data_IF_453957105709
#
_entry.id   IF_453957105709
#
_cell.length_a   1.000
_cell.length_b   1.000
_cell.length_c   1.000
_cell.angle_alpha   90.00
_cell.angle_beta   90.00
_cell.angle_gamma   90.00
#
_symmetry.space_group_name_H-M   'P 1'
#
loop_
_entity.id
_entity.type
_entity.pdbx_description
1 polymer ?
#
# COMPACT_ATOMS: atom_id res chain seq x y z
N UNK A 1 46.25 10.05 11.48
CA UNK A 1 46.02 11.17 12.73
C UNK A 1 45.08 11.76 12.47
N UNK A 2 43.80 12.16 13.76
CA UNK A 2 42.52 12.74 13.61
C UNK A 2 42.14 13.71 11.98
N UNK A 3 40.72 13.43 12.23
CA UNK A 3 39.93 13.88 11.34
C UNK A 3 39.72 15.81 11.20
N UNK A 4 39.06 16.49 10.97
CA UNK A 4 38.00 17.44 11.06
C UNK A 4 37.30 18.14 10.20
N UNK A 5 35.95 18.58 10.31
CA UNK A 5 34.85 18.96 9.51
C UNK A 5 34.62 20.02 10.18
N UNK A 6 34.63 21.12 9.44
CA UNK A 6 33.57 22.87 9.80
C UNK A 6 31.96 22.74 9.21
N UNK A 7 31.69 22.98 10.31
CA UNK A 7 30.10 23.20 10.24
C UNK A 7 29.65 24.66 11.01
N UNK A 8 29.26 25.48 10.17
CA UNK A 8 29.24 26.63 10.61
C UNK A 8 27.14 26.51 10.75
N UNK A 9 27.04 26.61 12.28
CA UNK A 9 25.62 27.15 12.95
C UNK A 9 25.74 28.47 13.49
N UNK A 10 25.48 29.10 13.61
CA UNK A 10 25.14 30.59 14.09
C UNK A 10 23.69 30.86 14.99
N UNK A 11 23.78 30.93 15.79
CA UNK A 11 22.70 30.95 16.97
C UNK A 11 22.88 31.76 18.15
N UNK A 12 22.13 32.42 18.39
CA UNK A 12 22.18 33.78 19.77
C UNK A 12 22.48 34.90 19.41
N UNK A 13 22.06 36.38 19.92
CA UNK A 13 21.39 36.33 20.60
C UNK A 13 20.33 37.53 20.75
N UNK A 14 18.92 37.79 21.32
CA UNK A 14 18.69 39.22 21.78
C UNK A 14 19.29 40.15 22.26
N UNK A 15 18.72 41.18 22.17
CA UNK A 15 18.00 42.25 22.80
C UNK A 15 18.39 43.88 22.17
N UNK A 16 16.74 44.13 22.16
CA UNK A 16 16.44 45.48 22.62
C UNK A 16 17.30 46.79 22.26
N UNK A 17 16.33 47.85 21.84
CA UNK A 17 15.68 49.21 22.14
C UNK A 17 14.84 49.60 20.68
N UNK A 18 13.65 49.92 20.97
CA UNK A 18 12.79 50.73 21.79
C UNK A 18 12.55 51.92 20.62
N UNK A 19 10.85 51.55 20.16
CA UNK A 19 10.03 53.02 20.04
C UNK A 19 10.62 54.10 19.06
N UNK A 20 10.60 53.96 17.73
CA UNK A 20 9.40 54.96 16.70
C UNK A 20 8.29 54.31 16.35
N UNK A 21 7.24 54.15 16.90
CA UNK A 21 5.60 53.76 15.95
C UNK A 21 5.51 55.17 14.74
N UNK A 22 4.86 54.61 13.62
CA UNK A 22 3.84 55.15 13.01
C UNK A 22 2.79 54.21 12.47
N UNK A 23 1.83 54.60 13.36
CA UNK A 23 0.43 53.64 12.51
C UNK A 23 0.07 53.84 11.87
N UNK A 24 0.16 52.61 11.03
CA UNK A 24 0.10 52.31 9.44
C UNK A 24 -1.43 50.95 10.18
N UNK A 25 -2.75 51.73 10.28
CA UNK A 25 -3.77 51.34 10.33
C UNK A 25 -4.45 51.30 8.85
N UNK A 26 -4.31 50.08 8.55
CA UNK A 26 -4.66 49.71 7.20
C UNK A 26 -5.17 48.30 7.39
N UNK A 27 -6.41 47.88 8.54
CA UNK A 27 -7.19 46.86 8.29
C UNK A 27 -7.96 46.76 6.94
N UNK A 28 -8.19 46.93 6.07
CA UNK A 28 -8.94 46.17 4.88
C UNK A 28 -8.90 45.19 4.94
N UNK A 29 -10.08 44.40 6.11
CA UNK A 29 -10.68 43.34 5.73
C UNK A 29 -11.54 43.67 4.73
N UNK A 30 -11.15 43.67 3.00
CA UNK A 30 -12.12 43.75 2.19
C UNK A 30 -12.88 41.78 2.49
N UNK A 31 -13.90 42.09 2.94
CA UNK A 31 -14.77 41.20 3.09
C UNK A 31 -15.24 41.13 1.53
N UNK A 32 -14.53 40.46 1.07
CA UNK A 32 -15.10 39.75 -0.29
C UNK A 32 -16.20 39.10 -0.44
N UNK A 33 -17.41 39.70 -0.89
CA UNK A 33 -18.71 38.76 -1.32
C UNK A 33 -18.83 37.29 -1.74
N UNK A 34 -18.24 36.73 -0.87
CA UNK A 34 -18.32 35.29 -0.94
C UNK A 34 -19.30 34.66 -1.11
N UNK A 35 -20.54 35.11 -0.41
CA UNK A 35 -22.30 34.55 -0.86
C UNK A 35 -22.47 34.08 -1.91
N UNK A 36 -21.61 34.21 -3.32
CA UNK A 36 -22.08 33.09 -4.60
C UNK A 36 -21.21 31.68 -4.40
N UNK A 37 -20.33 31.17 -3.39
CA UNK A 37 -19.63 30.22 -3.06
C UNK A 37 -20.69 29.28 -2.34
N UNK A 38 -21.78 29.95 -1.61
CA UNK A 38 -22.98 29.32 -0.52
C UNK A 38 -23.94 29.02 -1.66
N UNK A 39 -23.90 27.78 -1.87
CA UNK A 39 -25.20 27.39 -2.01
C UNK A 39 -26.59 27.56 -0.84
N UNK A 40 -27.77 28.53 -1.26
CA UNK A 40 -29.17 28.01 -0.86
C UNK A 40 -29.77 27.34 -0.06
N UNK A 41 -29.03 26.55 0.68
CA UNK A 41 -29.78 24.90 1.25
C UNK A 41 -29.05 24.38 2.04
N UNK A 42 -27.69 24.85 2.14
CA UNK A 42 -27.35 24.33 3.87
C UNK A 42 -27.46 25.04 5.23
N UNK A 43 -28.81 24.31 5.54
CA UNK A 43 -29.63 24.52 6.67
C UNK A 43 -28.88 23.28 7.16
N UNK A 44 -28.00 22.70 8.17
CA UNK A 44 -27.51 21.89 9.04
C UNK A 44 -28.58 21.06 10.07
N UNK A 45 -29.48 19.78 9.17
CA UNK A 45 -29.55 19.14 10.04
C UNK A 45 -29.06 18.31 10.52
N UNK A 46 -28.98 18.92 12.77
CA UNK A 46 -27.92 18.35 13.37
C UNK A 46 -28.78 17.03 13.70
N UNK A 47 -28.32 15.49 12.96
CA UNK A 47 -29.04 14.14 13.84
C UNK A 47 -28.34 13.62 14.72
N UNK A 48 -29.00 14.49 15.94
CA UNK A 48 -28.33 13.85 17.56
C UNK A 48 -29.41 13.17 17.74
N UNK A 49 -29.29 11.65 16.96
CA UNK A 49 -30.80 10.62 18.02
C UNK A 49 -29.68 9.68 18.47
N UNK A 50 -29.99 9.21 19.79
CA UNK A 50 -29.10 8.19 20.27
C UNK A 50 -29.27 6.67 19.75
N UNK A 51 -28.43 5.91 19.32
CA UNK A 51 -29.00 4.76 19.61
C UNK A 51 -29.76 3.79 20.56
N UNK A 52 -30.39 3.12 20.70
CA UNK A 52 -31.01 2.36 21.80
C UNK A 52 -31.07 1.30 21.49
N UNK A 53 -29.90 0.23 22.87
CA UNK A 53 -30.43 -1.65 22.66
C UNK A 53 -32.00 -1.71 22.45
N UNK A 54 -32.40 -2.59 21.17
CA UNK A 54 -33.08 -3.55 20.83
C UNK A 54 -32.92 -4.75 20.71
N UNK A 55 -32.31 -5.71 21.00
CA UNK A 55 -31.83 -6.90 20.73
C UNK A 55 -32.87 -8.01 21.56
N UNK A 56 -33.83 -8.43 21.34
CA UNK A 56 -35.04 -9.36 21.58
C UNK A 56 -33.91 -10.76 21.09
N UNK A 57 -34.51 -10.94 22.41
CA UNK A 57 -33.50 -12.69 22.31
C UNK A 57 -34.94 -14.00 21.90
N UNK A 58 -33.99 -14.37 21.19
CA UNK A 58 -35.17 -15.59 20.67
C UNK A 58 -34.43 -16.76 21.20
N UNK A 59 -34.87 -17.77 22.21
CA UNK A 59 -34.68 -18.93 22.57
C UNK A 59 -34.92 -20.09 21.66
N UNK A 60 -34.59 -21.38 21.37
CA UNK A 60 -35.34 -22.12 20.78
C UNK A 60 -33.79 -23.50 21.00
N UNK A 61 -34.20 -24.99 20.78
CA UNK A 61 -33.53 -25.74 22.21
C UNK A 61 -32.92 -26.66 21.40
N UNK A 62 -31.97 -27.45 21.46
CA UNK A 62 -31.52 -28.82 21.34
C UNK A 62 -31.90 -29.58 19.85
N UNK A 63 -30.61 -30.55 19.72
CA UNK A 63 -30.66 -32.08 19.69
C UNK A 63 -29.31 -32.68 19.67
N UNK A 64 -29.00 -33.42 20.12
CA UNK A 64 -28.26 -33.94 20.30
C UNK A 64 -27.61 -35.27 19.21
N UNK A 65 -25.88 -35.58 18.77
CA UNK A 65 -25.99 -37.23 18.65
C UNK A 65 -24.45 -37.26 18.07
N UNK A 66 -24.34 -38.65 18.74
CA UNK A 66 -22.85 -38.69 18.99
C UNK A 66 -22.02 -39.42 17.54
N UNK A 67 -20.57 -39.77 17.96
CA UNK A 67 -19.52 -40.79 17.34
C UNK A 67 -19.61 -41.17 15.69
N UNK A 68 -19.31 -41.20 14.70
CA UNK A 68 -18.50 -41.90 14.40
C UNK A 68 -16.97 -41.89 13.86
N UNK A 69 -15.91 -42.72 14.08
CA UNK A 69 -14.60 -42.52 14.17
C UNK A 69 -14.49 -44.11 13.25
N UNK A 70 -13.98 -44.05 12.10
CA UNK A 70 -13.94 -44.97 11.08
C UNK A 70 -12.04 -44.93 10.82
N UNK A 71 -11.67 -46.30 10.54
CA UNK A 71 -10.26 -46.44 10.38
C UNK A 71 -10.28 -46.50 9.00
N UNK A 72 -9.00 -46.14 8.54
CA UNK A 72 -8.78 -46.57 7.12
C UNK A 72 -6.77 -46.68 6.99
N UNK A 73 -6.97 -48.27 7.49
CA UNK A 73 -5.67 -48.90 6.93
C UNK A 73 -5.13 -49.41 5.64
N UNK A 74 -3.93 -49.50 4.81
CA UNK A 74 -3.78 -49.76 3.34
C UNK A 74 -4.33 -49.10 2.07
N UNK A 75 -3.40 -48.15 1.86
CA UNK A 75 -2.80 -48.74 0.15
C UNK A 75 -1.50 -48.51 0.48
N UNK A 76 -0.85 -49.41 -0.64
CA UNK A 76 0.73 -49.56 -0.82
C UNK A 76 1.22 -48.66 -1.85
N UNK A 77 2.36 -48.40 -1.59
CA UNK A 77 2.98 -47.75 -2.84
C UNK A 77 3.45 -48.44 -4.03
N UNK A 78 3.61 -48.06 -5.45
CA UNK A 78 4.33 -48.40 -6.41
C UNK A 78 5.99 -47.60 -5.98
N UNK A 79 6.85 -48.36 -6.47
CA UNK A 79 8.28 -48.29 -6.73
C UNK A 79 8.50 -47.63 -7.30
N UNK A 80 9.93 -46.48 -6.64
CA UNK A 80 10.88 -45.65 -7.11
C UNK A 80 11.55 -45.95 -6.98
N UNK A 81 12.69 -47.39 -7.37
CA UNK A 81 14.07 -47.25 -6.83
C UNK A 81 15.10 -46.08 -6.00
N UNK A 82 15.86 -46.67 -5.47
CA UNK A 82 16.71 -45.51 -4.72
C UNK A 82 18.24 -45.01 -5.93
N UNK A 83 17.92 -43.73 -6.30
CA UNK A 83 19.26 -43.38 -6.77
C UNK A 83 20.43 -43.24 -5.41
N UNK A 84 21.92 -43.23 -5.95
CA UNK A 84 22.74 -43.72 -4.55
C UNK A 84 22.75 -42.26 -4.48
N UNK A 85 22.17 -41.54 -2.98
CA UNK A 85 22.93 -40.07 -2.86
C UNK A 85 24.23 -40.00 -2.76
N UNK A 86 25.10 -38.66 -2.98
CA UNK A 86 26.39 -38.64 -2.54
C UNK A 86 26.59 -38.45 -1.47
N UNK A 87 28.08 -39.57 -0.71
CA UNK A 87 28.02 -38.55 0.62
C UNK A 87 28.18 -37.71 1.41
N UNK A 88 27.36 -37.78 2.33
CA UNK A 88 27.07 -36.55 2.88
C UNK A 88 27.94 -36.36 4.21
N UNK A 89 28.70 -35.61 4.61
CA UNK A 89 29.39 -35.49 5.62
C UNK A 89 28.73 -34.87 7.04
N UNK A 90 28.54 -35.77 7.79
CA UNK A 90 28.02 -34.83 9.45
C UNK A 90 28.68 -34.02 10.08
N UNK A 91 29.73 -34.05 10.13
CA UNK A 91 31.33 -33.52 10.36
C UNK A 91 30.77 -31.79 10.64
N UNK A 92 30.15 -31.65 9.61
CA UNK A 92 29.76 -29.88 9.50
C UNK A 92 28.93 -29.50 10.40
N UNK A 93 27.57 -29.85 10.88
CA UNK A 93 26.66 -29.57 11.79
C UNK A 93 27.25 -30.01 13.62
N UNK A 94 27.25 -28.47 13.70
CA UNK A 94 27.62 -28.20 15.46
C UNK A 94 27.03 -28.91 15.96
N UNK A 95 27.14 -30.09 17.04
CA UNK A 95 26.71 -30.63 17.95
C UNK A 95 26.48 -29.75 19.22
N UNK A 96 25.37 -28.47 19.50
CA UNK A 96 25.27 -27.80 20.87
C UNK A 96 24.78 -28.85 22.04
N UNK A 97 25.16 -28.65 22.81
CA UNK A 97 24.37 -28.88 24.54
C UNK A 97 24.97 -27.63 25.50
N UNK A 98 23.80 -27.79 26.29
CA UNK A 98 23.86 -26.77 27.23
C UNK A 98 25.09 -25.60 27.71
N UNK A 99 26.66 -26.76 28.04
CA UNK A 99 27.74 -26.29 28.22
C UNK A 99 28.61 -25.44 27.13
N UNK A 100 27.71 -25.72 25.83
CA UNK A 100 28.14 -24.70 24.90
C UNK A 100 27.30 -23.90 24.00
N UNK A 101 26.05 -24.00 24.32
CA UNK A 101 25.47 -23.34 23.37
C UNK A 101 25.13 -21.74 23.96
N UNK A 102 25.81 -21.07 24.57
CA UNK A 102 26.00 -19.68 24.83
C UNK A 102 27.31 -19.41 23.91
N UNK A 103 28.49 -20.26 24.08
CA UNK A 103 29.39 -20.23 23.40
C UNK A 103 29.09 -19.97 21.01
N UNK A 104 28.22 -20.90 21.13
CA UNK A 104 27.99 -21.11 19.81
C UNK A 104 26.79 -20.16 19.11
N UNK A 105 25.99 -19.87 19.86
CA UNK A 105 24.44 -18.66 19.82
C UNK A 105 25.83 -17.34 19.78
N UNK A 106 26.71 -16.96 20.83
CA UNK A 106 27.19 -15.55 21.14
C UNK A 106 28.33 -15.06 19.83
N UNK A 107 29.10 -16.24 19.94
CA UNK A 107 30.24 -16.12 18.76
C UNK A 107 30.00 -16.29 17.08
N UNK A 108 28.47 -16.29 16.63
CA UNK A 108 28.19 -16.60 15.18
C UNK A 108 26.78 -15.86 14.92
N UNK A 109 26.75 -14.66 13.87
CA UNK A 109 25.69 -14.24 13.60
C UNK A 109 24.58 -14.64 13.38
N UNK A 110 24.46 -15.48 12.38
CA UNK A 110 23.57 -16.91 12.32
C UNK A 110 23.62 -18.37 12.64
N UNK A 111 22.67 -18.42 13.31
CA UNK A 111 23.00 -20.03 13.82
C UNK A 111 21.18 -20.77 13.24
N UNK A 112 21.49 -21.67 12.36
CA UNK A 112 20.18 -22.77 12.65
C UNK A 112 19.85 -23.68 13.76
N UNK A 113 19.49 -23.82 14.30
CA UNK A 113 19.26 -25.14 15.70
C UNK A 113 17.99 -26.10 15.51
N UNK A 114 18.83 -27.44 14.77
CA UNK A 114 17.52 -28.41 14.91
C UNK A 114 17.37 -28.61 16.23
N UNK A 115 16.27 -28.57 17.18
CA UNK A 115 15.81 -29.70 18.11
C UNK A 115 15.29 -30.44 17.57
N UNK A 116 15.92 -32.28 17.69
CA UNK A 116 15.53 -33.39 17.42
C UNK A 116 15.13 -34.57 18.38
N UNK A 117 15.08 -35.26 17.97
CA UNK A 117 15.40 -36.63 18.72
C UNK A 117 15.48 -38.35 18.34
N UNK A 118 16.56 -38.82 18.51
CA UNK A 118 16.84 -39.65 17.44
C UNK A 118 16.18 -40.94 17.19
N UNK A 119 14.57 -41.07 17.60
CA UNK A 119 13.77 -42.09 17.14
C UNK A 119 12.97 -41.34 16.53
N UNK A 120 12.89 -40.08 16.32
CA UNK A 120 11.85 -39.64 15.47
C UNK A 120 12.47 -39.83 13.70
N UNK A 121 11.39 -40.35 12.50
CA UNK A 121 11.44 -40.73 11.81
C UNK A 121 11.84 -39.28 10.67
N UNK A 122 10.71 -37.71 11.16
CA UNK A 122 10.69 -37.18 10.56
C UNK A 122 12.66 -36.25 10.40
N UNK A 123 12.67 -36.34 11.62
CA UNK A 123 14.87 -35.88 11.70
C UNK A 123 15.75 -37.05 11.10
N UNK A 124 15.71 -38.48 11.09
CA UNK A 124 16.05 -38.95 10.13
C UNK A 124 15.91 -38.77 8.79
N UNK A 125 15.10 -38.41 8.42
CA UNK A 125 14.66 -37.71 7.20
C UNK A 125 15.56 -36.19 6.96
N UNK A 126 15.18 -36.03 7.62
CA UNK A 126 16.05 -34.36 7.45
C UNK A 126 17.54 -34.07 7.81
N UNK A 127 18.10 -34.75 8.48
CA UNK A 127 19.89 -34.86 9.10
C UNK A 127 20.50 -34.99 7.61
N UNK A 128 20.42 -35.90 6.33
CA UNK A 128 21.24 -35.54 4.91
C UNK A 128 20.89 -34.79 4.57
N UNK A 129 20.07 -34.22 4.20
CA UNK A 129 19.42 -32.75 3.77
C UNK A 129 20.58 -31.42 4.68
N UNK A 130 20.42 -31.51 5.98
CA UNK A 130 20.81 -30.60 6.82
C UNK A 130 22.04 -30.50 6.82
N UNK A 131 22.84 -31.68 7.07
CA UNK A 131 24.29 -31.79 7.14
C UNK A 131 25.20 -31.26 5.47
N UNK A 132 24.17 -31.60 4.67
CA UNK A 132 24.51 -31.46 2.93
C UNK A 132 24.37 -29.52 3.01
N UNK A 133 23.28 -29.16 3.53
CA UNK A 133 23.18 -27.41 3.44
C UNK A 133 24.29 -27.31 4.68
N UNK A 134 24.53 -27.57 5.73
CA UNK A 134 25.69 -27.48 6.78
C UNK A 134 27.26 -27.12 6.24
N UNK A 135 27.58 -28.21 4.86
CA UNK A 135 28.77 -28.22 4.51
C UNK A 135 29.10 -26.97 3.29
N UNK A 136 27.52 -26.41 2.75
CA UNK A 136 27.63 -25.34 1.73
C UNK A 136 27.77 -23.96 2.51
N UNK A 137 26.62 -23.60 3.68
CA UNK A 137 26.82 -22.40 4.02
C UNK A 137 28.12 -22.35 4.97
N UNK A 138 29.12 -23.25 5.45
CA UNK A 138 30.25 -23.27 6.08
C UNK A 138 30.92 -21.64 5.60
N UNK A 139 30.79 -21.82 3.93
CA UNK A 139 31.84 -20.55 3.83
C UNK A 139 30.73 -19.19 3.95
N UNK A 140 29.85 -19.08 3.86
CA UNK A 140 29.32 -17.68 4.39
C UNK A 140 28.47 -17.39 5.84
N UNK A 141 29.23 -18.00 6.61
CA UNK A 141 29.53 -17.19 8.13
C UNK A 141 27.68 -18.09 8.79
N UNK A 142 27.15 -19.10 8.04
CA UNK A 142 25.67 -19.35 9.02
C UNK A 142 26.54 -20.74 9.54
N UNK A 143 25.99 -21.12 10.86
CA UNK A 143 26.06 -22.30 11.48
C UNK A 143 24.87 -23.25 11.53
N UNK A 144 25.08 -24.13 10.97
CA UNK A 144 23.89 -24.90 10.93
C UNK A 144 24.29 -26.09 12.76
N UNK A 145 23.71 -26.51 13.49
CA UNK A 145 23.47 -27.12 14.64
C UNK A 145 22.56 -27.81 15.17
N UNK A 146 22.56 -28.85 15.70
CA UNK A 146 21.41 -29.95 16.45
C UNK A 146 21.70 -29.71 17.69
N UNK A 147 20.65 -30.26 18.60
CA UNK A 147 20.63 -30.49 19.68
C UNK A 147 19.65 -31.54 20.33
N UNK A 148 20.09 -32.69 20.90
CA UNK A 148 19.52 -34.11 21.20
C UNK A 148 18.41 -33.32 22.08
N UNK A 149 17.22 -33.05 21.87
CA UNK A 149 15.89 -32.68 23.24
C UNK A 149 15.65 -33.93 23.83
N UNK A 150 16.04 -34.75 23.53
CA UNK A 150 16.11 -36.32 24.41
C UNK A 150 16.75 -36.06 25.80
N UNK A 151 18.55 -35.85 25.12
CA UNK A 151 19.17 -35.48 26.31
C UNK A 151 18.96 -33.81 27.08
N UNK A 152 19.12 -33.17 26.28
CA UNK A 152 19.61 -31.85 26.49
C UNK A 152 18.06 -30.94 27.03
N UNK A 153 16.92 -31.54 27.79
CA UNK A 153 15.69 -31.14 28.36
C UNK A 153 15.66 -29.73 28.71
N UNK A 154 16.86 -29.10 29.17
CA UNK A 154 16.43 -28.13 29.85
C UNK A 154 16.00 -26.96 28.59
N UNK A 155 17.56 -26.87 27.53
CA UNK A 155 17.56 -26.10 26.40
C UNK A 155 15.70 -26.49 25.42
N UNK A 156 15.35 -27.57 25.45
CA UNK A 156 13.89 -27.68 25.00
C UNK A 156 12.82 -27.11 25.51
N UNK A 157 13.13 -27.20 26.74
CA UNK A 157 11.99 -26.55 27.37
C UNK A 157 11.84 -24.93 27.50
N UNK A 158 13.32 -24.42 27.37
CA UNK A 158 13.55 -23.29 27.43
C UNK A 158 13.13 -22.51 26.21
N UNK A 159 13.39 -22.67 25.53
CA UNK A 159 12.78 -22.43 23.92
C UNK A 159 11.48 -22.88 23.35
N UNK A 160 10.62 -23.77 24.22
CA UNK A 160 9.05 -23.93 24.23
C UNK A 160 9.25 -25.24 23.20
N UNK A 161 10.12 -26.24 23.06
CA UNK A 161 9.77 -27.34 21.80
C UNK A 161 8.91 -27.58 22.11
N UNK A 162 7.87 -28.50 21.27
CA UNK A 162 6.67 -29.30 21.77
C UNK A 162 7.04 -30.58 20.70
N UNK A 163 7.64 -30.89 19.38
CA UNK A 163 7.53 -31.84 18.94
C UNK A 163 9.22 -31.90 17.90
N UNK A 164 9.40 -32.92 17.40
CA UNK A 164 10.66 -32.99 16.51
C UNK A 164 10.18 -33.33 15.14
N UNK A 165 10.65 -32.59 13.94
CA UNK A 165 12.01 -31.80 14.47
C UNK A 165 11.34 -30.14 14.82
N UNK A 166 11.81 -29.53 15.42
CA UNK A 166 11.42 -28.07 15.52
C UNK A 166 12.98 -27.84 15.25
N UNK A 167 12.56 -26.37 14.40
CA UNK A 167 13.89 -25.67 14.23
C UNK A 167 13.86 -24.23 14.35
N UNK A 168 14.73 -23.43 14.71
CA UNK A 168 14.89 -22.11 15.16
C UNK A 168 16.07 -21.43 14.59
N UNK A 169 15.94 -20.16 14.10
CA UNK A 169 17.04 -19.60 13.85
C UNK A 169 17.22 -18.31 14.51
N UNK A 170 18.78 -18.55 14.94
CA UNK A 170 19.39 -17.17 15.66
C UNK A 170 19.79 -16.36 14.68
N UNK A 171 19.46 -14.82 14.92
CA UNK A 171 20.40 -13.98 14.31
C UNK A 171 20.96 -12.88 15.52
N UNK A 172 21.82 -12.96 15.71
CA UNK A 172 22.43 -12.28 16.97
C UNK A 172 21.99 -12.33 18.40
N UNK A 173 21.72 -13.56 18.21
CA UNK A 173 21.32 -14.17 19.43
C UNK A 173 19.67 -14.24 19.93
N UNK A 174 19.15 -13.55 18.80
CA UNK A 174 17.99 -13.40 19.17
C UNK A 174 17.07 -14.78 18.44
N UNK A 175 15.86 -15.59 18.85
CA UNK A 175 15.31 -16.97 17.94
C UNK A 175 14.06 -16.50 17.65
N UNK A 176 14.26 -17.25 16.33
CA UNK A 176 12.68 -17.34 15.13
C UNK A 176 12.39 -18.58 14.93
N UNK A 177 11.02 -19.47 15.29
CA UNK A 177 10.94 -20.52 14.78
C UNK A 177 10.47 -20.35 13.25
N UNK A 178 11.40 -21.59 12.65
CA UNK A 178 11.61 -22.00 11.10
C UNK A 178 10.63 -22.64 10.54
N UNK A 179 9.02 -22.40 9.87
CA UNK A 179 8.01 -22.71 9.44
C UNK A 179 8.10 -23.70 7.55
N UNK A 180 9.62 -23.11 7.44
CA UNK A 180 9.60 -23.82 5.71
C UNK A 180 9.43 -25.05 5.65
N UNK A 181 9.55 -25.17 4.11
CA UNK A 181 9.21 -26.73 3.86
C UNK A 181 10.84 -27.79 3.93
N UNK A 182 10.66 -28.93 4.03
CA UNK A 182 11.93 -29.98 5.06
C UNK A 182 12.28 -30.73 3.55
N UNK A 183 12.65 -30.54 2.39
CA UNK A 183 13.74 -30.73 1.58
C UNK A 183 14.99 -30.24 1.24
N UNK A 184 16.21 -30.56 -0.02
CA UNK A 184 17.01 -30.06 -0.36
C UNK A 184 16.71 -28.57 -0.96
N UNK A 185 15.74 -27.80 -0.82
CA UNK A 185 15.70 -26.25 -1.37
C UNK A 185 16.16 -25.64 0.23
N UNK A 186 15.86 -26.41 1.48
CA UNK A 186 16.06 -26.16 2.95
C UNK A 186 17.05 -25.43 3.19
N UNK A 187 17.94 -24.47 2.54
CA UNK A 187 18.92 -23.92 2.70
C UNK A 187 19.72 -22.40 2.39
N UNK A 188 19.56 -23.01 0.93
CA UNK A 188 19.39 -21.64 -0.12
C UNK A 188 18.35 -20.25 0.03
N UNK A 189 17.41 -20.67 0.80
CA UNK A 189 16.35 -19.50 0.84
C UNK A 189 16.54 -18.41 2.06
N UNK A 190 17.12 -19.29 2.82
CA UNK A 190 17.37 -18.92 4.60
C UNK A 190 18.28 -17.70 4.47
N UNK A 191 19.65 -17.81 3.85
CA UNK A 191 19.84 -16.37 4.28
C UNK A 191 21.48 -16.28 3.24
N UNK A 192 21.35 -16.01 2.29
CA UNK A 192 22.44 -15.61 1.50
C UNK A 192 22.77 -13.85 2.13
N UNK A 193 21.82 -13.44 3.21
CA UNK A 193 22.18 -11.65 2.56
C UNK A 193 21.49 -11.13 4.04
N UNK A 194 20.58 -11.76 4.99
CA UNK A 194 20.22 -11.45 6.29
C UNK A 194 18.66 -11.49 5.43
N UNK A 195 18.16 -11.72 4.02
CA UNK A 195 17.31 -11.31 3.84
C UNK A 195 15.97 -12.12 3.61
N UNK A 196 14.46 -12.83 4.33
CA UNK A 196 14.29 -13.90 4.30
C UNK A 196 12.90 -13.71 2.69
N UNK A 197 13.62 -15.28 1.91
CA UNK A 197 12.74 -14.92 1.11
C UNK A 197 11.49 -15.98 0.95
N UNK A 198 10.38 -15.35 0.19
CA UNK A 198 9.06 -16.02 0.32
C UNK A 198 8.16 -15.86 -1.23
N UNK A 199 8.26 -16.95 -1.25
CA UNK A 199 6.93 -17.43 -2.34
C UNK A 199 5.94 -16.84 -2.15
N UNK A 200 5.31 -16.39 -2.76
CA UNK A 200 3.85 -15.88 -3.17
C UNK A 200 3.25 -17.06 -4.37
N UNK A 201 2.47 -17.50 -4.17
CA UNK A 201 1.17 -17.78 -5.39
C UNK A 201 0.25 -16.75 -5.64
N UNK A 202 0.37 -16.35 -6.44
CA UNK A 202 -0.49 -14.84 -6.57
C UNK A 202 -1.58 -15.41 -7.55
N UNK A 203 -1.61 -16.87 -7.95
CA UNK A 203 -3.47 -16.85 -7.99
C UNK A 203 -3.98 -17.65 -7.41
N UNK A 204 -3.79 -17.63 -6.06
CA UNK A 204 -4.27 -18.11 -4.61
C UNK A 204 -5.49 -17.57 -4.21
N UNK A 205 -6.40 -17.36 -4.43
CA UNK A 205 -7.26 -16.40 -3.66
C UNK A 205 -7.13 -16.19 -2.17
N UNK A 206 -6.86 -16.62 -1.16
CA UNK A 206 -7.60 -16.29 -0.04
C UNK A 206 -6.20 -15.55 0.59
N UNK A 207 -4.80 -15.93 0.26
CA UNK A 207 -3.63 -15.02 0.68
C UNK A 207 -2.58 -14.41 -0.22
N UNK A 208 -2.95 -15.03 -1.53
CA UNK A 208 -2.02 -14.80 -2.93
C UNK A 208 -2.50 -13.09 -3.43
N UNK A 209 -3.81 -13.56 -3.24
CA UNK A 209 -4.18 -11.97 -3.86
C UNK A 209 -3.70 -10.92 -3.10
N UNK A 210 -4.38 -10.92 -1.87
CA UNK A 210 -4.27 -9.90 -0.94
C UNK A 210 -2.92 -9.39 -0.70
N UNK A 211 -2.08 -10.01 -0.90
CA UNK A 211 -0.61 -9.98 -0.86
C UNK A 211 0.25 -9.35 -2.27
N UNK A 212 -0.31 -9.92 -3.54
CA UNK A 212 -0.09 -9.79 -4.49
C UNK A 212 -0.31 -8.16 -4.78
N UNK A 213 -1.90 -7.69 -4.29
CA UNK A 213 -2.31 -6.51 -4.34
C UNK A 213 -1.42 -5.32 -3.57
N UNK A 214 -1.36 -5.78 -2.41
CA UNK A 214 -0.23 -4.79 -1.58
C UNK A 214 1.03 -4.48 -2.50
N UNK A 215 1.54 -5.47 -3.00
CA UNK A 215 2.60 -5.11 -3.52
C UNK A 215 2.67 -4.81 -4.94
N UNK A 216 1.42 -4.60 -5.67
CA UNK A 216 1.43 -4.36 -7.01
C UNK A 216 1.90 -5.22 -7.94
N UNK A 217 1.90 -6.45 -7.70
CA UNK A 217 1.81 -7.67 -8.44
C UNK A 217 0.68 -8.53 -9.01
N UNK A 218 0.28 -8.98 -10.33
CA UNK A 218 -0.63 -10.10 -10.22
C UNK A 218 -0.19 -10.68 -11.65
N UNK A 219 -1.39 -11.79 -11.87
CA UNK A 219 -1.05 -12.48 -12.71
C UNK A 219 -0.25 -12.64 -14.29
N UNK A 220 -0.47 -10.55 -14.96
CA UNK A 220 0.14 -10.20 -16.04
C UNK A 220 1.47 -9.87 -15.91
N UNK A 221 1.81 -9.63 -14.83
CA UNK A 221 3.10 -9.53 -14.52
C UNK A 221 4.18 -10.25 -13.87
N UNK A 222 3.82 -11.16 -13.53
CA UNK A 222 4.12 -12.29 -12.44
C UNK A 222 5.36 -13.25 -14.16
N UNK A 223 6.22 -14.04 -13.34
CA UNK A 223 6.71 -13.63 -11.80
C UNK A 223 7.81 -12.65 -11.50
N UNK A 224 7.44 -11.64 -10.51
CA UNK A 224 8.14 -10.38 -9.89
C UNK A 224 8.79 -10.63 -9.15
N UNK A 225 10.41 -10.29 -9.17
CA UNK A 225 11.33 -10.12 -7.62
C UNK A 225 10.91 -8.55 -6.99
N UNK A 226 10.25 -8.63 -5.67
CA UNK A 226 10.28 -7.44 -4.65
C UNK A 226 11.10 -7.53 -3.66
N UNK A 227 11.99 -6.53 -3.29
CA UNK A 227 12.33 -6.56 -1.94
C UNK A 227 11.33 -5.69 -0.99
N UNK A 228 11.65 -5.99 0.82
CA UNK A 228 10.79 -5.02 0.88
C UNK A 228 11.50 -4.99 2.28
N UNK A 229 11.31 -3.68 3.11
CA UNK A 229 12.12 -3.34 3.98
C UNK A 229 11.19 -3.49 5.10
N UNK A 230 10.03 -3.89 5.73
CA UNK A 230 9.20 -4.25 7.07
C UNK A 230 8.72 -2.71 7.57
N UNK A 231 8.83 -2.71 8.50
CA UNK A 231 7.53 -2.02 9.62
C UNK A 231 7.80 -0.93 9.63
N UNK A 232 8.99 -0.56 9.71
CA UNK A 232 9.35 0.58 10.39
C UNK A 232 9.45 2.09 9.58
N UNK A 233 9.90 1.96 8.23
CA UNK A 233 9.79 2.60 6.89
C UNK A 233 9.44 1.59 5.85
N UNK A 234 8.39 1.26 5.44
CA UNK A 234 7.31 0.23 4.30
C UNK A 234 7.94 0.81 2.66
N UNK A 235 9.27 0.37 2.60
CA UNK A 235 9.71 0.27 0.96
C UNK A 235 9.54 -1.00 0.24
N UNK A 236 9.10 -0.70 -0.37
CA UNK A 236 8.97 -1.79 -1.51
C UNK A 236 9.64 -1.54 -3.22
N UNK A 237 10.20 -2.79 -3.45
CA UNK A 237 12.11 -2.61 -4.32
C UNK A 237 11.50 -3.81 -5.75
N UNK A 238 11.32 -3.07 -6.39
CA UNK A 238 11.13 -3.99 -7.88
C UNK A 238 12.41 -4.63 -8.49
N UNK A 239 12.79 -5.87 -8.76
CA UNK A 239 13.63 -6.33 -10.11
C UNK A 239 13.05 -6.27 -11.02
N UNK A 240 13.89 -5.72 -11.98
CA UNK A 240 13.38 -5.64 -13.48
C UNK A 240 14.07 -6.61 -14.50
N UNK A 241 15.21 -7.03 -14.11
CA UNK A 241 15.97 -7.91 -14.82
C UNK A 241 15.38 -9.47 -15.09
N UNK A 242 15.97 -10.38 -15.61
CA UNK A 242 15.91 -11.58 -15.82
C UNK A 242 16.30 -12.59 -14.14
N UNK A 243 15.20 -13.05 -13.73
CA UNK A 243 15.20 -13.78 -12.41
C UNK A 243 16.19 -15.05 -12.92
N UNK A 244 17.40 -14.90 -11.75
CA UNK A 244 18.53 -15.89 -11.98
C UNK A 244 19.24 -16.00 -11.00
N UNK A 245 20.29 -16.56 -10.52
CA UNK A 245 20.78 -16.50 -9.32
C UNK A 245 21.58 -15.63 -9.28
N UNK A 246 22.39 -15.40 -9.83
CA UNK A 246 23.78 -14.40 -10.19
C UNK A 246 22.84 -12.82 -10.05
N UNK A 247 21.96 -12.58 -10.65
CA UNK A 247 20.84 -11.21 -10.43
C UNK A 247 20.42 -11.03 -9.24
N UNK A 248 19.59 -12.79 -8.55
CA UNK A 248 18.89 -12.08 -7.32
C UNK A 248 20.15 -11.72 -6.61
N UNK A 249 21.68 -12.03 -6.58
CA UNK A 249 22.71 -11.68 -5.69
C UNK A 249 22.75 -10.61 -5.64
N UNK A 250 23.23 -9.82 -7.04
CA UNK A 250 23.32 -8.77 -6.95
C UNK A 250 22.36 -7.57 -5.94
N UNK A 251 20.95 -8.04 -6.69
CA UNK A 251 19.86 -7.19 -6.41
C UNK A 251 19.72 -7.10 -4.77
N UNK A 252 20.08 -8.12 -4.33
CA UNK A 252 20.14 -8.38 -2.63
C UNK A 252 21.42 -7.82 -2.33
N UNK A 253 22.48 -7.28 -2.65
CA UNK A 253 23.26 -6.59 -2.34
C UNK A 253 23.23 -5.10 -2.74
N UNK A 254 22.45 -4.66 -3.42
CA UNK A 254 22.03 -3.64 -3.49
C UNK A 254 21.02 -3.06 -2.77
N UNK A 255 20.14 -3.92 -2.46
CA UNK A 255 18.92 -3.68 -1.19
C UNK A 255 19.59 -3.66 -0.09
N UNK A 256 20.32 -4.43 0.33
CA UNK A 256 20.99 -4.09 1.77
C UNK A 256 22.11 -2.67 2.10
N UNK A 257 22.65 -2.89 0.83
CA UNK A 257 23.34 -1.52 0.83
C UNK A 257 22.68 -0.08 0.36
N UNK A 258 21.10 -0.23 0.33
CA UNK A 258 20.63 1.05 0.53
C UNK A 258 20.87 1.89 -0.92
N UNK A 259 21.26 1.15 -1.81
CA UNK A 259 21.23 1.82 -3.38
C UNK A 259 20.09 1.44 -4.53
N UNK A 260 19.45 0.82 -3.81
CA UNK A 260 17.86 0.10 -4.73
C UNK A 260 16.88 1.60 -4.79
N UNK A 261 16.26 2.01 -5.69
CA UNK A 261 14.92 3.14 -5.48
C UNK A 261 13.79 2.18 -5.26
N UNK A 262 12.98 3.08 -3.89
CA UNK A 262 11.78 2.55 -4.13
C UNK A 262 10.91 2.67 -5.28
N UNK A 263 10.35 1.55 -5.15
CA UNK A 263 9.09 1.52 -6.14
C UNK A 263 7.83 2.03 -5.47
N UNK A 264 7.38 2.89 -6.09
CA UNK A 264 5.83 3.26 -5.77
C UNK A 264 4.37 2.66 -6.45
N UNK A 265 3.15 2.24 -6.13
CA UNK A 265 2.47 1.94 -7.18
C UNK A 265 1.90 3.36 -7.94
N UNK A 266 1.12 2.67 -9.22
CA UNK A 266 0.90 3.71 -10.12
C UNK A 266 -0.23 3.11 -10.85
N UNK A 267 -1.38 3.66 -11.24
CA UNK A 267 -2.19 3.30 -11.96
C UNK A 267 -1.98 4.35 -13.24
N UNK A 268 -2.30 3.62 -14.15
CA UNK A 268 -2.34 3.76 -15.95
C UNK A 268 -2.18 5.43 -15.73
N UNK A 269 -1.27 6.65 -16.33
CA UNK A 269 -1.99 7.81 -16.56
C UNK A 269 -2.82 7.94 -17.65
N UNK A 270 -3.98 8.35 -17.30
CA UNK A 270 -5.32 8.45 -17.95
C UNK A 270 -4.97 9.50 -19.35
N UNK A 271 -5.63 8.71 -20.39
CA UNK A 271 -5.75 9.30 -21.81
C UNK A 271 -5.71 10.85 -21.98
N UNK A 272 -6.72 11.40 -21.00
CA UNK A 272 -7.45 12.72 -21.10
C UNK A 272 -7.95 13.02 -19.66
N UNK A 273 -6.97 14.19 -19.49
CA UNK A 273 -6.78 14.93 -18.01
C UNK A 273 -7.44 16.42 -18.11
N UNK A 274 -8.59 16.77 -18.89
CA UNK A 274 -8.91 18.37 -19.03
C UNK A 274 -9.38 18.81 -18.48
N UNK A 275 -10.24 18.25 -17.39
CA UNK A 275 -11.44 18.07 -16.33
C UNK A 275 -10.60 19.66 -15.34
N UNK A 276 -11.74 20.32 -14.97
CA UNK A 276 -11.40 21.04 -13.86
C UNK A 276 -10.56 20.50 -12.31
N UNK A 277 -10.77 19.54 -12.60
CA UNK A 277 -10.01 18.82 -10.85
C UNK A 277 -8.99 17.21 -11.75
N UNK A 278 -7.65 18.20 -12.02
CA UNK A 278 -6.64 17.13 -12.51
C UNK A 278 -6.89 15.55 -11.44
N UNK A 279 -6.66 14.73 -12.59
CA UNK A 279 -6.92 13.18 -11.82
C UNK A 279 -4.96 12.97 -11.89
N UNK A 280 -4.30 12.79 -11.02
CA UNK A 280 -2.99 12.71 -10.88
C UNK A 280 -3.04 11.17 -9.99
N UNK A 281 -1.77 10.01 -10.75
CA UNK A 281 -1.57 8.74 -10.62
C UNK A 281 -0.10 9.47 -9.89
N UNK A 282 0.49 7.71 -9.77
CA UNK A 282 1.94 7.65 -8.88
C UNK A 282 2.95 8.25 -10.70
N UNK A 283 2.72 8.28 -11.40
CA UNK A 283 3.99 8.16 -13.09
C UNK A 283 3.82 9.48 -12.80
N UNK A 284 2.83 10.47 -12.66
CA UNK A 284 2.53 11.43 -13.27
C UNK A 284 2.63 12.67 -12.02
N UNK A 285 2.86 12.51 -10.92
CA UNK A 285 2.53 13.10 -9.77
C UNK A 285 3.46 14.27 -9.89
N UNK A 286 4.64 14.39 -10.13
CA UNK A 286 5.75 15.14 -10.26
C UNK A 286 5.46 16.71 -11.06
N UNK A 287 4.82 15.79 -12.71
CA UNK A 287 4.38 16.99 -13.38
C UNK A 287 3.91 17.41 -13.55
N UNK A 288 2.46 17.34 -12.10
CA UNK A 288 1.31 18.00 -12.17
C UNK A 288 1.70 18.84 -10.72
N UNK A 289 1.55 17.76 -9.38
CA UNK A 289 1.96 18.37 -8.33
C UNK A 289 2.92 19.15 -8.18
N UNK A 290 4.14 18.48 -8.40
CA UNK A 290 5.36 19.27 -8.64
C UNK A 290 5.49 20.56 -9.05
N UNK A 291 5.28 20.67 -9.77
CA UNK A 291 5.13 21.80 -11.10
C UNK A 291 5.59 23.28 -10.15
N UNK A 292 6.32 23.43 -10.21
CA UNK A 292 7.31 25.01 -9.15
C UNK A 292 6.47 26.24 -9.58
N UNK A 293 5.37 26.35 -10.88
CA UNK A 293 5.23 27.72 -11.52
C UNK A 293 3.99 27.47 -10.55
N UNK A 294 3.12 26.38 -10.29
CA UNK A 294 1.70 25.95 -9.33
C UNK A 294 1.53 26.39 -8.16
N UNK A 295 0.42 26.84 -7.51
CA UNK A 295 -0.06 26.51 -6.08
C UNK A 295 -0.74 25.44 -6.47
N UNK A 296 -0.69 24.01 -6.06
CA UNK A 296 -1.97 23.22 -6.16
C UNK A 296 -2.01 22.91 -4.98
N UNK A 297 -3.74 22.24 -4.75
CA UNK A 297 -4.43 21.52 -4.10
C UNK A 297 -4.70 20.34 -4.08
N UNK A 298 -3.97 19.23 -3.73
CA UNK A 298 -4.34 17.66 -4.09
C UNK A 298 -5.14 17.51 -2.71
N UNK A 299 -6.13 16.51 -3.55
CA UNK A 299 -6.96 15.86 -2.39
C UNK A 299 -6.55 13.91 -2.62
N UNK A 300 -6.02 13.25 -1.49
CA UNK A 300 -5.94 12.16 -1.80
C UNK A 300 -7.04 11.24 -1.01
N UNK A 301 -7.43 10.01 -1.86
CA UNK A 301 -8.76 9.63 -1.28
C UNK A 301 -8.83 8.34 -1.34
N UNK A 302 -9.97 7.22 -1.35
CA UNK A 302 -10.29 6.48 -1.60
C UNK A 302 -12.04 5.91 -1.96
N UNK A 303 -11.89 5.50 -2.84
CA UNK A 303 -13.08 4.98 -3.93
C UNK A 303 -14.32 4.89 -2.61
N UNK A 304 -14.37 3.89 -1.92
CA UNK A 304 -15.17 3.24 -1.13
C UNK A 304 -15.37 4.03 -0.03
N UNK A 305 -14.96 5.19 0.32
CA UNK A 305 -14.39 6.52 1.83
C UNK A 305 -15.65 7.32 1.75
N UNK A 306 -16.84 7.25 1.92
CA UNK A 306 -18.07 7.83 1.97
C UNK A 306 -17.64 9.70 2.78
N UNK A 307 -16.86 9.78 3.16
CA UNK A 307 -16.31 11.30 3.51
C UNK A 307 -15.70 11.65 2.17
N UNK A 308 -15.10 11.07 1.22
CA UNK A 308 -14.59 10.99 0.28
C UNK A 308 -15.40 11.22 -0.88
N UNK A 309 -16.65 10.97 -1.04
CA UNK A 309 -17.57 11.12 -1.90
C UNK A 309 -18.70 12.26 -1.09
N UNK A 310 -18.35 12.38 0.11
CA UNK A 310 -19.37 13.46 0.77
C UNK A 310 -18.74 15.00 0.36
N UNK A 311 -17.16 14.99 0.23
CA UNK A 311 -16.42 15.94 -0.30
C UNK A 311 -16.41 16.52 -2.12
N UNK A 312 -16.20 15.40 -2.98
CA UNK A 312 -16.60 15.58 -3.78
C UNK A 312 -17.29 16.42 -4.85
N UNK A 313 -18.81 16.73 -4.20
CA UNK A 313 -19.58 18.00 -5.31
C UNK A 313 -18.60 18.96 -4.20
N UNK A 314 -18.37 19.30 -3.36
CA UNK A 314 -17.76 20.94 -3.09
C UNK A 314 -16.56 20.99 -3.78
N UNK A 315 -15.35 19.82 -3.48
CA UNK A 315 -14.08 20.22 -4.26
C UNK A 315 -14.32 19.88 -5.64
N UNK A 316 -15.27 19.68 -6.70
CA UNK A 316 -15.57 19.99 -7.89
C UNK A 316 -16.04 21.67 -8.38
N UNK A 317 -16.79 21.67 -7.10
CA UNK A 317 -17.70 23.15 -7.20
C UNK A 317 -16.10 24.35 -7.25
N UNK A 318 -14.91 23.85 -6.27
CA UNK A 318 -13.92 24.64 -5.64
C UNK A 318 -12.97 24.79 -7.36
N UNK A 319 -13.28 23.33 -7.95
CA UNK A 319 -12.12 23.73 -9.04
C UNK A 319 -12.53 24.33 -10.49
N UNK A 320 -13.85 24.61 -10.40
CA UNK A 320 -14.43 24.88 -11.96
C UNK A 320 -14.36 26.61 -11.63
N UNK A 321 -14.72 26.71 -10.10
CA UNK A 321 -14.73 28.19 -10.18
C UNK A 321 -13.01 28.72 -10.08
N UNK A 322 -11.79 28.15 -9.81
CA UNK A 322 -10.68 28.70 -9.87
C UNK A 322 -10.21 28.11 -11.64
N UNK A 323 -10.82 27.00 -12.24
CA UNK A 323 -10.41 26.87 -13.76
C UNK A 323 -9.83 27.94 -14.12
N UNK A 324 -10.10 29.06 -14.21
CA UNK A 324 -9.71 29.99 -14.98
C UNK A 324 -8.39 31.17 -14.58
N UNK A 325 -7.89 30.23 -13.50
CA UNK A 325 -6.86 30.89 -12.51
C UNK A 325 -5.24 29.90 -12.92
N UNK A 326 -4.49 30.53 -14.01
CA UNK A 326 -3.51 29.57 -14.57
C UNK A 326 -2.99 29.16 -13.46
N UNK A 327 -2.36 30.39 -12.25
CA UNK A 327 -1.44 29.70 -11.27
C UNK A 327 -1.74 28.65 -10.21
N UNK A 328 -3.30 28.19 -10.66
CA UNK A 328 -4.09 27.43 -9.71
C UNK A 328 -4.50 25.74 -10.30
N UNK A 329 -3.53 24.45 -9.67
CA UNK A 329 -4.40 23.45 -10.30
C UNK A 329 -5.16 22.76 -8.95
N UNK A 330 -5.72 22.30 -9.31
CA UNK A 330 -7.28 21.47 -8.10
C UNK A 330 -7.33 19.80 -8.90
N UNK A 331 -6.50 19.21 -8.08
CA UNK A 331 -6.18 17.65 -8.37
C UNK A 331 -6.79 16.54 -7.22
N UNK A 332 -6.98 15.43 -7.86
CA UNK A 332 -6.93 14.38 -6.78
C UNK A 332 -6.02 12.71 -7.25
N UNK A 333 -6.39 12.28 -6.26
CA UNK A 333 -5.13 11.13 -6.63
C UNK A 333 -5.62 9.89 -5.47
N UNK A 334 -5.72 8.44 -6.26
CA UNK A 334 -6.23 7.34 -5.41
C UNK A 334 -5.54 7.08 -4.52
N UNK A 335 -5.11 6.79 -3.48
CA UNK A 335 -4.07 6.58 -2.90
C UNK A 335 -4.43 5.19 -1.88
N UNK A 336 -5.09 4.08 -2.56
CA UNK A 336 -5.33 2.76 -2.80
C UNK A 336 -4.66 2.28 -3.76
N UNK A 337 -4.32 2.43 -5.04
CA UNK A 337 -3.98 2.57 -5.90
C UNK A 337 -2.53 3.45 -6.19
N UNK A 338 -2.34 4.54 -5.83
CA UNK A 338 -1.18 5.23 -6.21
C UNK A 338 -0.39 5.68 -5.08
N UNK A 339 0.86 5.32 -4.70
CA UNK A 339 1.66 5.19 -3.80
C UNK A 339 2.80 6.82 -4.33
N UNK A 340 3.51 7.66 -3.39
CA UNK A 340 4.13 8.71 -3.54
C UNK A 340 5.25 9.38 -2.50
N UNK A 341 6.13 9.48 -2.00
CA UNK A 341 6.50 9.71 -0.98
C UNK A 341 6.27 11.22 -0.13
N UNK A 342 5.51 12.43 -1.30
CA UNK A 342 5.04 13.69 -0.83
C UNK A 342 3.79 13.60 -0.68
N UNK A 343 3.02 12.58 -0.96
CA UNK A 343 1.55 12.71 -0.60
C UNK A 343 1.60 11.15 0.63
N UNK A 344 1.92 11.74 1.71
CA UNK A 344 1.44 10.56 2.58
C UNK A 344 0.41 10.75 3.51
N UNK A 345 -0.84 10.18 3.18
CA UNK A 345 -1.99 9.99 3.93
C UNK A 345 -2.45 9.23 4.95
N UNK A 346 -2.41 9.52 6.51
CA UNK A 346 -2.85 8.71 7.02
C UNK A 346 -4.38 8.30 7.53
N UNK A 347 -5.00 8.51 6.32
CA UNK A 347 -6.53 8.21 6.13
C UNK A 347 -6.95 9.15 5.09
N UNK A 348 -8.70 9.20 4.76
CA UNK A 348 -9.27 9.10 3.45
C UNK A 348 -10.45 10.18 3.69
N UNK A 349 -10.85 11.13 3.05
CA UNK A 349 -9.94 12.23 2.37
C UNK A 349 -8.66 12.76 3.36
N UNK A 350 -7.28 12.73 2.50
CA UNK A 350 -6.68 13.90 3.50
C UNK A 350 -6.32 14.69 2.37
N UNK A 351 -6.20 16.13 2.54
CA UNK A 351 -6.06 17.22 1.72
C UNK A 351 -5.14 17.76 1.55
N UNK A 352 -4.05 17.69 0.81
CA UNK A 352 -2.75 18.44 0.41
C UNK A 352 -2.48 19.59 0.04
N UNK A 353 -1.74 20.85 0.40
CA UNK A 353 -1.30 21.90 -0.24
C UNK A 353 0.07 21.67 -0.82
N UNK A 354 0.41 21.94 -1.59
CA UNK A 354 2.09 22.49 -2.35
C UNK A 354 1.86 23.97 -2.70
N UNK A 355 2.30 24.93 -2.12
CA UNK A 355 2.97 26.27 -2.66
C UNK A 355 3.72 25.88 -4.11
N UNK A 356 3.59 27.52 -4.72
CA UNK A 356 4.82 27.41 -5.75
C UNK A 356 6.00 27.82 -5.29
N UNK A 357 7.02 27.28 -6.12
CA UNK A 357 8.34 27.16 -5.90
C UNK A 357 8.91 25.90 -5.59
N UNK A 358 10.24 26.12 -4.46
CA UNK A 358 10.87 24.67 -4.29
C UNK A 358 10.25 23.49 -3.24
N UNK A 359 9.32 22.81 -4.31
CA UNK A 359 8.08 21.83 -4.18
C UNK A 359 9.17 20.58 -3.92
N UNK A 360 10.36 20.69 -4.24
CA UNK A 360 11.20 19.41 -4.07
C UNK A 360 11.56 19.19 -2.68
N UNK A 361 12.13 20.47 -1.83
CA UNK A 361 12.95 20.64 -1.03
C UNK A 361 11.86 20.48 0.38
N UNK A 362 10.55 21.15 0.08
CA UNK A 362 9.81 21.55 1.41
C UNK A 362 8.54 20.62 1.30
N UNK A 363 8.15 20.17 2.45
CA UNK A 363 6.71 19.52 3.05
C UNK A 363 5.32 19.73 2.33
N UNK A 364 4.88 19.52 2.03
CA UNK A 364 2.99 20.19 2.01
C UNK A 364 2.60 20.48 2.89
N UNK A 365 1.85 21.42 3.05
CA UNK A 365 1.10 21.63 3.83
C UNK A 365 -0.60 20.85 4.04
N UNK A 366 -0.85 20.06 5.02
CA UNK A 366 -2.12 19.78 5.59
C UNK A 366 -2.90 20.82 5.69
N UNK A 367 -4.14 20.53 5.19
CA UNK A 367 -5.25 21.27 4.88
C UNK A 367 -6.31 21.18 5.78
N UNK A 368 -6.34 21.87 7.33
CA UNK A 368 -6.98 21.36 8.48
C UNK A 368 -7.97 22.68 8.23
N UNK A 369 -9.32 22.31 7.46
CA UNK A 369 -10.31 23.62 7.12
C UNK A 369 -11.63 22.74 7.22
N UNK A 370 -12.60 23.58 7.16
CA UNK A 370 -13.64 22.94 7.30
C UNK A 370 -13.64 22.37 5.45
N UNK A 371 -14.90 21.83 5.14
CA UNK A 371 -14.84 20.83 4.14
C UNK A 371 -15.99 21.30 2.95
N UNK A 372 -15.36 22.82 3.17
CA UNK A 372 -16.51 23.61 2.19
C UNK A 372 -15.77 24.70 1.16
N UNK A 373 -16.11 24.71 -0.26
CA UNK A 373 -15.44 25.97 -1.22
C UNK A 373 -14.99 27.23 -0.05
N UNK A 374 -15.87 27.76 0.61
CA UNK A 374 -14.96 29.39 1.09
C UNK A 374 -13.96 29.14 1.89
N UNK A 375 -14.06 27.73 2.64
CA UNK A 375 -13.34 27.63 3.40
C UNK A 375 -11.67 27.35 2.75
N UNK A 376 -11.95 26.52 1.82
CA UNK A 376 -10.79 26.15 0.79
C UNK A 376 -9.92 27.44 0.47
N UNK A 377 -11.12 28.04 -0.58
CA UNK A 377 -10.95 29.28 -0.94
C UNK A 377 -9.96 30.49 0.11
N UNK A 378 -10.50 30.27 1.40
CA UNK A 378 -9.98 31.41 2.45
C UNK A 378 -8.86 30.54 2.44
N UNK A 379 -8.38 29.65 2.61
CA UNK A 379 -7.21 28.94 2.83
C UNK A 379 -5.89 28.75 1.95
N UNK A 380 -6.63 28.47 0.77
CA UNK A 380 -5.79 29.06 -0.62
C UNK A 380 -5.05 30.42 -0.70
N UNK A 381 -6.18 30.99 -0.54
CA UNK A 381 -5.56 33.00 -0.64
C UNK A 381 -4.95 33.05 0.25
N UNK A 382 -4.94 32.71 1.64
CA UNK A 382 -3.92 32.66 2.86
C UNK A 382 -2.53 32.09 2.45
N UNK A 383 -2.64 30.71 2.15
CA UNK A 383 -1.41 29.85 1.60
C UNK A 383 -0.50 29.73 0.29
N UNK A 384 -1.32 30.22 -0.86
CA UNK A 384 -0.64 30.08 -2.29
C UNK A 384 0.28 31.42 -2.25
N UNK A 385 1.27 31.02 -2.94
CA UNK A 385 2.69 31.78 -3.03
C UNK A 385 2.16 33.06 -4.41
N UNK A 386 1.73 32.37 -5.26
CA UNK A 386 1.34 33.74 -6.59
C UNK A 386 -0.13 33.80 -6.06
N UNK A 387 -0.38 35.38 -5.53
CA UNK A 387 -1.95 36.03 -5.22
C UNK A 387 -2.91 36.19 -6.19
N UNK A 388 -3.76 35.47 -6.01
CA UNK A 388 -4.92 34.88 -6.67
C UNK A 388 -6.32 35.65 -6.37
N UNK A 389 -7.52 36.13 -6.84
CA UNK A 389 -8.80 36.45 -6.76
C UNK A 389 -9.90 35.86 -7.47
N UNK A 390 -11.01 35.90 -6.99
CA UNK A 390 -11.84 35.11 -8.00
C UNK A 390 -12.66 36.43 -8.48
N UNK A 391 -13.49 36.35 -9.56
CA UNK A 391 -13.81 37.03 -10.48
C UNK A 391 -15.38 37.05 -10.16
N UNK A 392 -16.00 37.62 -10.05
CA UNK A 392 -17.58 37.73 -9.72
C UNK A 392 -18.24 37.48 -10.59
N UNK A 393 -19.25 36.48 -10.99
CA UNK A 393 -19.68 35.94 -12.30
C UNK A 393 -20.27 36.81 -12.51
N UNK A 394 -20.23 37.38 -13.82
CA UNK A 394 -20.72 38.99 -14.43
C UNK A 394 -22.06 38.85 -14.72
N UNK A 395 -23.76 39.24 -13.90
CA UNK A 395 -24.59 39.20 -13.88
C UNK A 395 -25.11 39.65 -15.20
N UNK A 396 -25.66 38.35 -15.84
CA UNK A 396 -25.98 37.68 -17.58
C UNK A 396 -27.25 39.11 -18.08
N UNK A 397 -26.54 39.95 -18.39
CA UNK A 397 -27.51 40.81 -19.04
C UNK A 397 -28.46 41.05 -20.10
N UNK A 398 -29.74 40.84 -20.14
CA UNK A 398 -30.48 41.12 -21.38
C UNK A 398 -30.86 40.10 -22.04
N UNK A 399 -31.78 39.30 -21.98
CA UNK A 399 -32.87 38.83 -23.16
C UNK A 399 -34.02 39.03 -22.73
N UNK A 400 -34.88 39.60 -24.46
CA UNK A 400 -35.65 41.00 -24.27
C UNK A 400 -37.40 40.61 -23.80
N UNK A 401 -37.84 41.21 -24.11
CA UNK A 401 -39.35 41.87 -23.95
C UNK A 401 -40.14 41.04 -24.94
N UNK A 402 -41.24 39.92 -24.32
CA UNK A 402 -42.08 39.31 -25.12
C UNK A 402 -42.91 40.38 -25.88
N UNK A 403 -42.83 40.67 -27.01
CA UNK A 403 -43.77 40.84 -27.57
C UNK A 403 -44.84 40.13 -28.68
N UNK A 404 -46.64 40.26 -28.42
CA UNK A 404 -47.25 38.89 -28.97
C UNK A 404 -47.13 39.25 -30.42
N UNK A 405 -47.40 37.65 -31.30
CA UNK A 405 -47.70 37.80 -32.51
C UNK A 405 -48.79 36.86 -32.71
N UNK A 406 -50.22 36.48 -32.88
CA UNK A 406 -51.15 35.89 -32.76
C UNK A 406 -50.89 35.14 -33.98
N UNK A 407 -51.64 33.67 -33.83
CA UNK A 407 -51.50 32.75 -35.17
C UNK A 407 -52.50 31.66 -34.88
N UNK A 408 -53.85 31.50 -35.36
CA UNK A 408 -54.73 30.85 -35.00
C UNK A 408 -54.70 29.70 -35.59
N UNK A 409 -55.10 28.48 -34.65
CA UNK A 409 -55.27 26.88 -35.41
C UNK A 409 -56.09 26.91 -36.18
N UNK A 410 -56.49 26.36 -37.31
CA UNK A 410 -57.64 25.95 -37.76
C UNK A 410 -57.43 24.03 -38.06
N UNK A 411 -58.28 23.61 -38.17
CA UNK A 411 -58.08 21.83 -38.33
C UNK A 411 -58.61 21.49 -39.45
N UNK A 412 -57.93 20.20 -39.73
CA UNK A 412 -58.61 19.32 -40.72
C UNK A 412 -57.59 17.54 -40.65
N UNK A 413 -57.82 17.05 -39.89
CA UNK A 413 -58.77 15.67 -40.64
C UNK A 413 -57.89 14.52 -40.82
N UNK A 414 -57.77 13.33 -39.88
CA UNK A 414 -58.10 11.95 -40.30
C UNK A 414 -58.02 11.30 -41.74
N UNK A 415 -57.43 10.63 -41.81
CA UNK A 415 -57.89 9.08 -41.93
C UNK A 415 -57.08 7.76 -41.37
N UNK A 416 -56.97 7.19 -40.86
CA UNK A 416 -56.24 6.04 -40.56
C UNK A 416 -56.36 4.34 -40.91
N UNK A 417 -55.60 3.50 -41.10
CA UNK A 417 -55.93 1.91 -40.75
C UNK A 417 -56.41 0.80 -42.21
N UNK A 418 -56.79 -0.05 -41.82
CA UNK A 418 -55.53 -0.90 -41.72
C UNK A 418 -55.07 -2.03 -42.77
N UNK A 419 -54.93 -3.15 -42.61
CA UNK A 419 -53.69 -4.19 -41.51
C UNK A 419 -52.95 -4.98 -42.48
N UNK A 420 -51.56 -5.58 -41.75
CA UNK A 420 -51.52 -7.21 -42.24
C UNK A 420 -50.63 -7.56 -41.15
N UNK A 421 -50.52 -8.61 -41.00
CA UNK A 421 -50.10 -9.36 -40.00
C UNK A 421 -48.58 -10.64 -40.53
N UNK A 422 -48.15 -11.07 -39.82
CA UNK A 422 -47.49 -12.29 -39.57
C UNK A 422 -45.96 -12.10 -40.13
N UNK A 423 -44.71 -13.14 -39.95
CA UNK A 423 -45.09 -13.85 -38.54
C UNK A 423 -43.51 -15.17 -38.63
N UNK A 424 -42.71 -15.23 -37.53
CA UNK A 424 -42.07 -15.87 -36.98
C UNK A 424 -40.51 -16.37 -37.75
N UNK A 425 -39.80 -16.22 -36.52
CA UNK A 425 -38.41 -17.61 -37.18
C UNK A 425 -37.61 -17.43 -38.40
N UNK A 426 -36.14 -18.05 -38.26
CA UNK A 426 -35.03 -18.37 -37.24
C UNK A 426 -33.85 -18.39 -37.92
N UNK A 427 -32.81 -18.52 -37.07
CA UNK A 427 -31.62 -19.23 -37.64
C UNK A 427 -30.81 -19.06 -38.50
N UNK A 428 -29.19 -18.85 -38.47
CA UNK A 428 -28.49 -19.03 -39.08
C UNK A 428 -27.62 -18.09 -40.23
N UNK A 429 -26.37 -17.49 -39.49
CA UNK A 429 -25.11 -18.15 -40.19
C UNK A 429 -24.50 -17.62 -41.69
N UNK A 430 -23.17 -17.48 -41.84
CA UNK A 430 -22.36 -17.33 -42.62
C UNK A 430 -22.31 -16.91 -43.44
N UNK A 431 -20.39 -16.54 -43.61
CA UNK A 431 -19.68 -16.15 -44.87
C UNK A 431 -19.40 -15.66 -45.91
N UNK A 432 -18.41 -14.96 -46.90
CA UNK A 432 -17.82 -14.09 -47.52
C UNK A 432 -18.69 -12.98 -47.53
N UNK A 433 -17.98 -12.15 -47.82
CA UNK A 433 -16.56 -11.84 -48.28
C UNK A 433 -15.47 -10.64 -47.60
#
# INVERSE_FOLDING_TARGET
MASRVLLLLSLTALLIFSAVSPSFSADVDDEEDLSFLEDPKEEVKALSKPLTDDFEGGEDDDDDDEEDGEHFSDLASPDSGPFPAPGVDEKDVVVIKERNFTDVIENNEYVMVEFYAPWCGHCQSLAPEYAAAATELKGDGVVLAKIDATVENELAHQYSVQGFPTILFFVDGEHKPYTGGRTNVFVLEVQIFGLIFVSVDVDNEDYGKPVAEYFGVSSSNAPKLVAFTGNEDPQKHYFDGEIKSDNIKIFGEEFLSDKLKPFYKSDPIPEKNDGDVKIVVGDNFDEIVLDESKDVLLEVYAPWCGHCQALEPMYNKLAKHLSSIDSIVIAKMDGTTNEHPKAKAEGFPTILFFPAGNKTSSEPITVDADRTVVAFYKFMRKHATIPFKLEKPAASTESPKATESTSKVETTETKGKPESTTKSTESDSKDEL
#
